data_IF_474599967237
#
_entry.id   IF_474599967237
#
_cell.length_a   1.000
_cell.length_b   1.000
_cell.length_c   1.000
_cell.angle_alpha   90.00
_cell.angle_beta   90.00
_cell.angle_gamma   90.00
#
_symmetry.space_group_name_H-M   'P 1'
#
loop_
_entity.id
_entity.type
_entity.pdbx_description
1 polymer ?
#
# COMPACT_ATOMS: atom_id res chain seq x y z
N UNK A 1 20.67 10.72 43.77
CA UNK A 1 20.26 9.88 43.53
C UNK A 1 18.90 10.72 42.23
N UNK A 2 18.02 12.29 43.08
CA UNK A 2 17.52 12.80 42.00
C UNK A 2 18.27 13.38 40.72
N UNK A 3 19.08 13.63 40.85
CA UNK A 3 19.95 13.73 39.57
C UNK A 3 19.82 13.22 38.59
N UNK A 4 20.03 12.06 38.71
CA UNK A 4 19.69 11.02 37.85
C UNK A 4 18.53 10.51 37.45
N UNK A 5 17.55 10.50 38.13
CA UNK A 5 16.10 10.27 38.32
C UNK A 5 15.74 11.37 37.15
N UNK A 6 16.54 12.57 37.28
CA UNK A 6 15.42 13.49 36.49
C UNK A 6 16.48 13.53 34.66
N UNK A 7 17.85 13.02 34.68
CA UNK A 7 18.32 12.67 33.95
C UNK A 7 17.40 11.81 32.59
N UNK A 8 17.36 10.53 33.40
CA UNK A 8 16.06 9.39 33.32
C UNK A 8 14.97 9.66 32.66
N UNK A 9 14.10 10.57 33.33
CA UNK A 9 13.10 11.40 32.84
C UNK A 9 13.32 12.59 31.69
N UNK A 10 14.08 13.00 31.75
CA UNK A 10 14.59 13.91 30.34
C UNK A 10 14.74 13.62 29.37
N UNK A 11 15.47 12.25 29.27
CA UNK A 11 15.57 11.54 27.91
C UNK A 11 14.52 10.72 27.42
N UNK A 12 14.18 10.00 28.98
CA UNK A 12 12.87 9.52 28.24
C UNK A 12 11.54 10.22 27.43
N UNK A 13 11.79 11.80 27.90
CA UNK A 13 10.47 12.61 26.87
C UNK A 13 11.19 13.10 26.18
N UNK A 14 12.43 13.16 25.84
CA UNK A 14 12.87 13.41 24.76
C UNK A 14 13.16 12.28 23.54
N UNK A 15 13.03 10.89 23.62
CA UNK A 15 13.43 10.37 23.11
C UNK A 15 11.37 9.88 22.48
N UNK A 16 10.28 10.24 23.02
CA UNK A 16 9.17 9.76 23.08
C UNK A 16 8.88 11.45 22.08
N UNK A 17 9.51 12.39 22.32
CA UNK A 17 9.15 13.48 21.60
C UNK A 17 9.49 13.01 20.12
N UNK A 18 10.99 12.90 20.14
CA UNK A 18 11.36 12.33 18.94
C UNK A 18 10.65 11.32 17.85
N UNK A 19 10.27 10.22 18.86
CA UNK A 19 9.34 8.91 18.05
C UNK A 19 8.04 9.99 17.44
N UNK A 20 7.39 10.77 18.25
CA UNK A 20 6.01 11.19 18.10
C UNK A 20 6.17 12.43 16.96
N UNK A 21 7.10 12.97 16.74
CA UNK A 21 7.96 13.38 15.40
C UNK A 21 8.37 12.84 14.24
N UNK A 22 8.70 11.54 14.13
CA UNK A 22 9.11 10.84 13.28
C UNK A 22 8.60 9.90 13.20
N UNK A 23 7.30 9.21 14.10
CA UNK A 23 6.42 7.81 13.77
C UNK A 23 6.38 7.73 12.30
N UNK A 24 5.89 8.73 11.34
CA UNK A 24 5.54 8.25 10.39
C UNK A 24 6.13 7.92 9.63
N UNK A 25 7.37 8.33 9.56
CA UNK A 25 9.14 8.13 9.13
C UNK A 25 9.23 6.69 9.29
N UNK A 26 8.90 6.17 10.81
CA UNK A 26 9.64 4.86 11.16
C UNK A 26 8.67 4.00 10.31
N UNK A 27 6.86 4.18 10.73
CA UNK A 27 6.13 3.17 10.22
C UNK A 27 5.83 3.15 9.17
N UNK A 28 6.10 4.47 7.93
CA UNK A 28 5.63 3.99 6.56
C UNK A 28 6.92 4.22 5.67
N UNK A 29 7.19 2.85 5.17
CA UNK A 29 8.82 2.90 4.74
C UNK A 29 7.84 2.41 2.73
N UNK A 30 7.34 3.51 2.42
CA UNK A 30 6.69 3.31 0.95
C UNK A 30 7.83 2.73 -0.12
N UNK A 31 7.37 1.68 -0.50
CA UNK A 31 7.73 1.25 -1.89
C UNK A 31 7.60 1.55 -3.07
N UNK A 32 8.76 2.40 -3.62
CA UNK A 32 7.78 3.51 -4.79
C UNK A 32 8.24 2.71 -6.29
N UNK A 33 8.38 1.29 -6.36
CA UNK A 33 8.39 0.73 -7.54
C UNK A 33 7.10 1.00 -7.94
N UNK A 34 7.18 1.29 -9.21
CA UNK A 34 5.87 1.62 -10.38
C UNK A 34 6.23 0.75 -11.22
N UNK A 35 4.56 -0.12 -11.72
CA UNK A 35 5.24 -0.65 -13.08
C UNK A 35 4.24 -0.03 -13.99
N UNK A 36 5.22 0.37 -15.51
CA UNK A 36 4.60 0.96 -16.46
C UNK A 36 3.55 0.03 -16.89
N UNK A 37 2.22 0.45 -17.67
CA UNK A 37 1.17 -0.26 -18.62
C UNK A 37 1.95 -0.82 -19.04
N UNK A 38 3.21 -1.62 -19.87
CA UNK A 38 3.16 -2.54 -20.64
C UNK A 38 4.29 -3.68 -19.46
N UNK A 39 4.68 -3.15 -18.84
CA UNK A 39 5.16 -3.75 -17.55
C UNK A 39 3.81 -4.58 -17.21
N UNK A 40 3.10 -4.22 -16.85
CA UNK A 40 1.60 -4.74 -15.58
C UNK A 40 0.88 -5.54 -16.85
N UNK A 41 0.89 -5.03 -17.86
CA UNK A 41 0.36 -6.49 -18.72
C UNK A 41 0.82 -7.33 -18.95
N UNK A 42 2.15 -7.21 -19.25
CA UNK A 42 3.23 -8.85 -18.89
C UNK A 42 2.85 -9.50 -17.98
N UNK A 43 2.45 -9.03 -17.14
CA UNK A 43 2.01 -9.27 -15.18
C UNK A 43 0.78 -9.76 -15.29
N UNK A 44 -0.33 -9.91 -16.36
CA UNK A 44 -1.82 -9.80 -16.82
C UNK A 44 -2.57 -8.45 -15.70
N UNK A 45 -1.98 -7.86 -15.44
CA UNK A 45 -2.34 -6.86 -14.79
C UNK A 45 -2.88 -5.58 -15.71
N UNK A 46 -3.84 -4.63 -15.26
CA UNK A 46 -4.04 -3.51 -15.59
C UNK A 46 -4.14 -2.60 -14.67
N UNK A 47 -3.77 -1.19 -15.29
CA UNK A 47 -4.02 -0.24 -14.04
C UNK A 47 -5.57 0.14 -13.86
N UNK A 48 -5.77 0.84 -12.51
CA UNK A 48 -7.07 0.87 -12.01
C UNK A 48 -6.97 2.43 -11.60
N UNK A 49 -8.34 3.27 -11.87
CA UNK A 49 -9.11 2.29 -12.93
C UNK A 49 -8.22 3.11 -14.37
N UNK A 50 -7.22 4.00 -14.06
CA UNK A 50 -6.41 4.53 -15.49
C UNK A 50 -4.90 4.77 -14.80
N UNK A 51 -3.64 4.91 -15.61
CA UNK A 51 -2.94 5.85 -15.21
C UNK A 51 -2.65 6.51 -14.67
N UNK A 52 -3.60 7.80 -15.34
CA UNK A 52 -3.57 9.37 -14.63
C UNK A 52 -4.09 9.20 -13.33
N UNK A 53 -5.28 8.37 -13.00
CA UNK A 53 -5.69 8.29 -12.00
C UNK A 53 -5.92 7.09 -10.84
N UNK A 54 -3.82 6.40 -10.87
CA UNK A 54 -3.95 5.19 -10.70
C UNK A 54 -3.99 4.93 -9.09
N UNK A 55 -5.17 3.69 -8.86
CA UNK A 55 -5.44 3.56 -7.58
C UNK A 55 -5.05 2.05 -7.22
N UNK A 56 -4.75 1.24 -7.86
CA UNK A 56 -4.22 -0.29 -8.19
C UNK A 56 -4.52 -1.04 -9.34
N UNK A 57 -4.57 -2.02 -9.17
CA UNK A 57 -4.20 -3.04 -10.25
C UNK A 57 -5.89 -3.93 -10.39
N UNK A 58 -6.13 -4.08 -11.26
CA UNK A 58 -6.95 -5.43 -11.72
C UNK A 58 -6.65 -6.29 -13.01
N UNK A 59 -7.22 -7.75 -13.12
CA UNK A 59 -6.79 -8.56 -14.36
C UNK A 59 -7.07 -7.57 -15.62
N UNK A 60 -6.06 -7.99 -16.78
CA UNK A 60 -6.25 -7.70 -18.08
C UNK A 60 -7.09 -7.70 -18.67
N UNK A 61 -7.11 -9.51 -18.55
CA UNK A 61 -8.45 -9.77 -19.28
C UNK A 61 -9.64 -10.15 -18.23
N UNK A 62 -10.83 -9.23 -17.82
CA UNK A 62 -12.13 -9.29 -17.00
C UNK A 62 -12.47 -10.99 -17.43
N UNK A 63 -12.97 -11.62 -16.59
CA UNK A 63 -13.53 -13.05 -16.95
C UNK A 63 -15.38 -12.67 -17.26
N UNK A 64 -16.17 -13.89 -17.01
CA UNK A 64 -17.61 -13.34 -16.96
C UNK A 64 -18.04 -12.13 -15.98
N UNK A 65 -19.11 -11.89 -15.89
CA UNK A 65 -19.81 -11.27 -14.79
C UNK A 65 -19.59 -11.46 -13.51
N UNK A 66 -18.95 -10.95 -12.44
CA UNK A 66 -18.03 -11.20 -11.36
C UNK A 66 -19.29 -11.68 -10.25
N UNK A 67 -19.62 -13.12 -9.63
CA UNK A 67 -20.48 -13.07 -8.58
C UNK A 67 -19.91 -12.37 -7.37
N UNK A 68 -19.30 -11.62 -7.06
CA UNK A 68 -18.43 -11.25 -5.90
C UNK A 68 -17.03 -10.24 -6.38
N UNK A 69 -16.79 -8.85 -5.49
CA UNK A 69 -15.46 -8.00 -5.84
C UNK A 69 -14.86 -8.53 -4.35
N UNK A 70 -13.54 -8.77 -4.66
CA UNK A 70 -12.62 -8.83 -3.44
C UNK A 70 -11.74 -7.82 -3.63
N UNK A 71 -11.31 -6.84 -2.77
CA UNK A 71 -10.46 -6.12 -2.87
C UNK A 71 -9.37 -6.13 -2.13
N UNK A 72 -8.12 -6.05 -2.11
CA UNK A 72 -7.13 -6.83 -1.29
C UNK A 72 -6.08 -5.73 -1.35
N UNK A 73 -5.66 -5.07 0.06
CA UNK A 73 -5.02 -4.32 0.63
C UNK A 73 -3.37 -4.84 0.72
N UNK A 74 -2.54 -4.49 0.19
CA UNK A 74 -0.98 -4.54 0.80
C UNK A 74 -0.72 -4.59 1.76
N UNK A 75 0.25 -4.48 1.75
CA UNK A 75 1.46 -4.42 3.62
C UNK A 75 2.41 -3.52 3.30
N UNK A 76 3.01 -3.03 4.36
CA UNK A 76 3.90 -1.89 4.98
C UNK A 76 5.46 -2.21 3.64
N UNK A 77 5.23 -3.49 3.45
CA UNK A 77 6.84 -3.43 2.94
C UNK A 77 6.37 -4.03 1.51
N UNK A 78 5.93 -3.05 0.74
CA UNK A 78 5.84 -3.45 -0.93
C UNK A 78 4.51 -3.11 -1.37
N UNK A 79 4.41 -3.13 -2.52
CA UNK A 79 3.10 -2.75 -3.68
C UNK A 79 2.33 -3.40 -3.85
N UNK A 80 0.99 -3.43 -4.27
CA UNK A 80 -0.27 -3.79 -5.07
C UNK A 80 -0.21 -4.86 -5.46
N UNK A 81 0.92 -4.65 -6.76
CA UNK A 81 1.19 -5.52 -8.09
C UNK A 81 1.93 -6.87 -7.31
N UNK A 82 2.61 -7.08 -6.34
CA UNK A 82 3.45 -8.12 -5.37
C UNK A 82 2.40 -9.09 -4.46
N UNK A 83 0.54 -8.87 -4.91
CA UNK A 83 -0.31 -9.38 -4.29
C UNK A 83 -0.86 -10.18 -5.93
N UNK A 84 -0.45 -10.62 -6.43
CA UNK A 84 -0.93 -10.46 -7.89
C UNK A 84 -1.56 -12.16 -7.75
N UNK A 85 -0.90 -12.67 -6.84
CA UNK A 85 -1.12 -14.29 -6.21
C UNK A 85 -2.74 -14.63 -5.59
N UNK A 86 -3.11 -13.35 -5.35
CA UNK A 86 -5.32 -13.63 -4.75
C UNK A 86 -5.52 -13.50 -6.11
N UNK A 87 -4.61 -12.90 -7.45
CA UNK A 87 -5.86 -12.34 -8.53
C UNK A 87 -5.42 -14.21 -8.88
N UNK A 88 -4.57 -14.94 -9.44
CA UNK A 88 -4.44 -16.31 -9.47
C UNK A 88 -5.20 -17.08 -8.88
N UNK A 89 -5.61 -17.13 -7.79
CA UNK A 89 -6.26 -17.59 -6.97
C UNK A 89 -8.15 -17.42 -6.41
N UNK A 90 -8.46 -16.20 -7.07
CA UNK A 90 -9.69 -15.89 -7.11
C UNK A 90 -10.38 -15.85 -8.11
N UNK A 91 -9.65 -15.48 -9.31
CA UNK A 91 -10.28 -14.71 -10.55
C UNK A 91 -10.80 -16.62 -11.10
N UNK A 92 -10.14 -17.13 -11.08
CA UNK A 92 -10.61 -18.68 -11.64
C UNK A 92 -12.18 -19.01 -10.92
N UNK A 93 -12.47 -18.78 -9.59
CA UNK A 93 -13.51 -18.73 -9.00
C UNK A 93 -14.63 -17.71 -9.25
N UNK A 94 -14.62 -16.78 -10.45
CA UNK A 94 -15.57 -16.34 -10.49
C UNK A 94 -15.61 -14.63 -9.35
N UNK A 95 -14.52 -14.48 -8.76
CA UNK A 95 -14.24 -12.92 -8.38
C UNK A 95 -14.14 -12.23 -8.87
N UNK A 96 -14.20 -10.32 -9.57
CA UNK A 96 -13.41 -9.82 -9.42
C UNK A 96 -12.24 -9.14 -8.34
N UNK A 97 -11.27 -9.00 -8.64
CA UNK A 97 -10.10 -9.03 -7.49
C UNK A 97 -9.59 -7.37 -7.96
N UNK A 98 -9.36 -6.85 -7.12
CA UNK A 98 -8.88 -5.31 -7.11
C UNK A 98 -7.33 -5.15 -5.82
N UNK A 99 -6.31 -5.18 -6.32
CA UNK A 99 -5.42 -4.79 -5.82
C UNK A 99 -5.07 -3.31 -5.69
N UNK A 100 -5.92 -2.66 -4.45
CA UNK A 100 -5.47 -1.62 -3.88
C UNK A 100 -4.46 -1.40 -3.79
N UNK A 101 -3.46 0.16 -3.97
CA UNK A 101 -2.27 0.87 -4.06
C UNK A 101 -2.59 1.84 -2.93
N UNK A 102 -1.46 1.74 -1.66
CA UNK A 102 -1.65 2.96 -1.23
C UNK A 102 -1.17 3.96 -1.17
N UNK A 103 -1.37 5.43 -1.41
CA UNK A 103 -0.84 6.51 -1.25
C UNK A 103 0.16 6.82 -1.19
N UNK A 104 1.53 6.95 -1.94
CA UNK A 104 2.74 6.83 -1.91
C UNK A 104 3.54 5.61 -1.98
N UNK A 105 2.72 4.58 -2.54
CA UNK A 105 3.38 3.13 -2.66
C UNK A 105 2.56 2.80 -3.95
N UNK A 106 3.76 2.13 -4.57
CA UNK A 106 3.20 1.60 -6.14
C UNK A 106 3.54 2.35 -7.36
N UNK A 107 3.86 3.35 -7.18
CA UNK A 107 3.23 4.59 -8.45
C UNK A 107 2.26 5.20 -7.94
N UNK A 108 1.86 5.24 -6.99
CA UNK A 108 0.49 5.96 -6.40
C UNK A 108 0.90 7.52 -5.42
N UNK A 109 0.68 8.43 -6.26
CA UNK A 109 0.30 9.64 -5.88
C UNK A 109 0.72 10.09 -4.22
N UNK A 110 1.08 11.13 -3.69
CA UNK A 110 0.40 11.52 -1.91
C UNK A 110 1.47 10.88 -1.23
N UNK A 111 0.79 10.35 0.38
CA UNK A 111 1.36 9.80 1.00
C UNK A 111 0.41 9.26 1.99
N UNK A 112 0.27 8.16 2.69
CA UNK A 112 -0.30 6.99 3.71
C UNK A 112 -0.99 8.36 4.53
N UNK A 113 -1.97 7.96 4.06
CA UNK A 113 -3.18 8.64 5.43
C UNK A 113 -4.68 7.99 4.91
N UNK A 114 -5.36 8.21 6.25
CA UNK A 114 -6.83 7.84 6.25
C UNK A 114 -7.71 8.10 5.24
N UNK A 115 -7.56 9.84 5.07
CA UNK A 115 -8.44 10.33 4.71
C UNK A 115 -8.23 10.68 2.55
N UNK A 116 -6.99 10.10 2.78
CA UNK A 116 -6.23 9.75 1.37
C UNK A 116 -6.86 8.49 0.53
N UNK A 117 -7.17 7.63 1.65
CA UNK A 117 -7.55 6.32 1.27
C UNK A 117 -9.31 5.67 1.13
N UNK A 118 -9.92 6.56 1.97
CA UNK A 118 -11.05 6.38 1.35
C UNK A 118 -11.75 7.59 0.28
#
# INVERSE_FOLDING_TARGET
MWRILIVCVVVYLAITLLTFLMQRKLLYLPDRSSLSEEQASVQGLRHWPSQQQFRGFVPLHPGAEPIATVVVFHGNAGAAHHRRYYLDALAPLGFRVVLAAYPGYGGRAGSPSETVLV
#
